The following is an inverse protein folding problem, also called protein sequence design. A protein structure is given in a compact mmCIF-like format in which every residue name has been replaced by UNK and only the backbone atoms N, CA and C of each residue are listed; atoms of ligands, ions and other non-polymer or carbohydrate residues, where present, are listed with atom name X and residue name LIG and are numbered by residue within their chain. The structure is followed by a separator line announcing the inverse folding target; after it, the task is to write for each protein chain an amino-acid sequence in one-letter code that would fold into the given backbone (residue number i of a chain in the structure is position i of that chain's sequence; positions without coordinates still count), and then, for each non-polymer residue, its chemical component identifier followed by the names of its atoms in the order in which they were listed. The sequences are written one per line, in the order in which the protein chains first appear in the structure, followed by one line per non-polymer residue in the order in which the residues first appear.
data_IF_885237541126
#
_entry.id   IF_885237541126
#
_cell.length_a   1.000
_cell.length_b   1.000
_cell.length_c   1.000
_cell.angle_alpha   90.00
_cell.angle_beta   90.00
_cell.angle_gamma   90.00
#
_symmetry.space_group_name_H-M   'P 1'
#
loop_
_entity.id
_entity.type
_entity.pdbx_description
1 polymer ?
#
# COMPACT_ATOMS: atom_id res chain seq x y z
N UNK A 1 7.07 15.06 4.42
CA UNK A 1 5.95 14.98 3.84
C UNK A 1 6.29 17.09 3.87
N UNK A 2 6.04 17.74 2.48
CA UNK A 2 5.99 19.18 2.30
C UNK A 2 7.17 19.78 1.27
N UNK A 3 7.44 18.67 0.06
CA UNK A 3 8.11 19.26 -0.96
C UNK A 3 7.48 18.95 -2.05
N UNK A 4 7.48 19.27 -3.56
CA UNK A 4 6.91 19.65 -4.30
C UNK A 4 6.53 17.59 -5.10
N UNK A 5 7.19 16.90 -4.32
CA UNK A 5 7.13 15.72 -4.83
C UNK A 5 6.29 14.79 -4.29
N UNK A 6 5.13 15.52 -3.23
CA UNK A 6 3.92 14.98 -2.83
C UNK A 6 2.80 14.85 -3.88
N UNK A 7 3.13 16.48 -5.05
CA UNK A 7 2.32 15.82 -6.34
C UNK A 7 2.19 14.48 -6.60
N UNK A 8 3.11 13.87 -6.48
CA UNK A 8 3.25 12.35 -7.44
C UNK A 8 2.60 11.42 -6.93
N UNK A 9 2.43 11.85 -5.68
CA UNK A 9 2.01 10.41 -4.50
C UNK A 9 0.57 10.12 -4.60
N UNK A 10 -0.75 10.95 -5.25
CA UNK A 10 -1.74 10.68 -5.66
C UNK A 10 -1.91 9.65 -6.69
N UNK A 11 -1.02 10.55 -7.97
CA UNK A 11 -1.21 9.54 -9.25
C UNK A 11 -0.66 8.29 -9.27
N UNK A 12 0.34 7.83 -8.62
CA UNK A 12 1.24 6.73 -8.35
C UNK A 12 0.48 5.17 -8.04
N UNK A 13 -1.21 6.12 -7.42
CA UNK A 13 -2.01 4.66 -7.08
C UNK A 13 -2.40 3.90 -8.71
N UNK A 14 -2.88 4.87 -9.36
CA UNK A 14 -3.41 4.47 -11.18
C UNK A 14 -1.82 3.74 -11.43
N UNK A 15 -1.02 4.43 -11.44
CA UNK A 15 0.71 3.94 -12.43
C UNK A 15 0.98 2.11 -12.06
N UNK A 16 0.65 1.66 -10.44
CA UNK A 16 0.46 0.94 -10.07
C UNK A 16 -0.81 0.09 -10.53
N UNK A 17 -1.96 0.48 -10.57
CA UNK A 17 -3.26 -0.59 -11.10
C UNK A 17 -2.53 -1.03 -12.35
N UNK A 18 -1.88 0.57 -13.31
CA UNK A 18 -1.89 -0.38 -14.69
C UNK A 18 -0.39 -1.43 -14.88
N UNK A 19 0.64 -1.01 -14.26
CA UNK A 19 1.38 -1.96 -13.93
C UNK A 19 1.10 -3.29 -13.68
N UNK A 20 0.28 -3.52 -12.77
CA UNK A 20 -0.10 -5.18 -12.50
C UNK A 20 -1.35 -5.98 -13.24
N UNK A 21 -2.05 -4.60 -13.68
CA UNK A 21 -2.91 -4.92 -14.81
C UNK A 21 -2.34 -5.75 -16.28
N UNK A 22 -1.23 -4.70 -16.54
CA UNK A 22 -0.03 -5.34 -17.86
C UNK A 22 0.78 -6.55 -17.50
N UNK A 23 1.55 -6.67 -16.18
CA UNK A 23 1.86 -7.77 -16.08
C UNK A 23 0.79 -8.88 -15.72
N UNK A 24 0.11 -9.30 -15.78
CA UNK A 24 -1.04 -10.21 -15.51
C UNK A 24 -1.57 -10.49 -16.90
N UNK A 25 -1.98 -9.77 -17.48
CA UNK A 25 -2.46 -9.95 -18.88
C UNK A 25 -1.45 -10.37 -19.83
N UNK A 26 -0.16 -9.77 -20.09
CA UNK A 26 0.69 -10.74 -20.64
C UNK A 26 1.50 -11.49 -20.13
N UNK A 27 1.48 -12.10 -19.41
CA UNK A 27 1.74 -13.46 -18.34
C UNK A 27 0.64 -14.42 -18.55
N UNK A 28 -0.89 -14.04 -18.71
CA UNK A 28 -1.82 -14.78 -19.02
C UNK A 28 -2.15 -15.81 -17.40
N UNK A 29 -1.86 -14.81 -16.50
CA UNK A 29 -1.68 -15.39 -15.06
C UNK A 29 -2.78 -15.42 -14.18
N UNK A 30 -3.34 -16.69 -13.98
CA UNK A 30 -4.27 -17.74 -13.56
C UNK A 30 -5.37 -17.01 -12.12
N UNK A 31 -4.41 -16.71 -11.63
CA UNK A 31 -4.34 -15.73 -9.97
C UNK A 31 -3.00 -14.92 -9.45
N UNK A 32 -3.51 -14.20 -8.83
CA UNK A 32 -2.27 -13.41 -8.07
C UNK A 32 -2.34 -13.14 -6.69
N UNK A 33 -1.24 -13.02 -6.20
CA UNK A 33 -1.24 -12.52 -4.55
C UNK A 33 -0.79 -11.02 -4.58
N UNK A 34 -1.79 -10.50 -3.64
CA UNK A 34 -1.01 -8.56 -3.46
C UNK A 34 -0.50 -8.58 -2.04
N UNK A 35 0.65 -8.13 -2.35
CA UNK A 35 1.21 -7.88 -0.73
C UNK A 35 1.32 -6.36 -0.73
N UNK A 36 0.72 -5.67 -0.04
CA UNK A 36 0.35 -4.10 -0.24
C UNK A 36 0.36 -3.64 1.04
N UNK A 37 1.82 -2.33 1.31
CA UNK A 37 1.84 -1.75 2.31
C UNK A 37 1.25 -0.43 1.97
N UNK A 38 1.18 0.50 3.35
CA UNK A 38 1.16 2.04 3.18
C UNK A 38 -0.63 2.35 1.87
N UNK A 39 -1.19 3.98 2.01
CA UNK A 39 -1.98 4.04 1.72
C UNK A 39 -2.30 4.07 0.33
N UNK A 40 -1.41 4.14 -0.50
CA UNK A 40 -1.42 4.13 -1.91
C UNK A 40 -1.40 2.87 -2.54
N UNK A 41 -0.71 2.23 -2.16
CA UNK A 41 -0.40 0.65 -3.02
C UNK A 41 -1.73 0.03 -2.91
N UNK A 42 -2.29 -0.35 -1.49
CA UNK A 42 -3.37 -0.68 -1.47
C UNK A 42 -4.32 -0.58 -2.43
N UNK A 43 -5.10 0.53 -2.28
CA UNK A 43 -6.20 1.30 -3.23
C UNK A 43 -5.37 0.52 -4.73
N UNK A 44 -4.22 0.77 -5.05
CA UNK A 44 -3.86 0.85 -6.70
C UNK A 44 -4.12 -0.90 -6.57
N UNK A 45 -3.49 -1.81 -6.27
CA UNK A 45 -3.85 -3.15 -5.80
C UNK A 45 -4.93 -3.52 -6.16
N UNK A 46 -6.14 -3.35 -5.37
CA UNK A 46 -6.80 -3.24 -5.27
C UNK A 46 -8.23 -3.17 -6.43
N UNK A 47 -7.46 -1.93 -7.10
CA UNK A 47 -8.25 -1.37 -8.32
C UNK A 47 -7.74 -2.06 -9.59
N UNK A 48 -6.52 -2.75 -9.79
CA UNK A 48 -6.12 -3.83 -10.57
C UNK A 48 -7.33 -5.17 -10.51
N UNK A 49 -7.27 -5.62 -9.34
CA UNK A 49 -7.77 -7.26 -8.66
C UNK A 49 -9.14 -6.97 -9.55
N UNK A 50 -10.19 -5.95 -9.16
CA UNK A 50 -11.36 -5.53 -9.84
C UNK A 50 -11.48 -5.43 -11.48
N UNK A 51 -10.54 -4.88 -11.87
CA UNK A 51 -10.47 -4.54 -13.33
C UNK A 51 -10.06 -6.02 -13.95
N UNK A 52 -9.26 -6.63 -13.49
CA UNK A 52 -8.93 -8.14 -13.67
C UNK A 52 -10.08 -9.34 -13.68
N UNK A 53 -10.63 -9.29 -12.66
CA UNK A 53 -11.71 -10.28 -11.75
C UNK A 53 -11.23 -11.77 -11.81
N UNK A 54 -10.25 -11.84 -11.73
CA UNK A 54 -9.35 -13.41 -11.75
C UNK A 54 -9.03 -13.31 -9.79
N UNK A 55 -8.77 -14.66 -9.28
CA UNK A 55 -9.14 -15.45 -7.92
C UNK A 55 -7.75 -14.09 -7.73
N UNK A 56 -7.81 -13.52 -6.13
CA UNK A 56 -7.05 -12.51 -5.65
C UNK A 56 -6.84 -12.94 -4.38
N UNK A 57 -5.74 -12.61 -3.58
CA UNK A 57 -5.53 -12.87 -1.96
C UNK A 57 -4.86 -11.47 -1.48
N UNK A 58 -5.20 -10.84 -0.68
CA UNK A 58 -4.09 -9.77 -0.40
C UNK A 58 -3.85 -10.03 1.05
N UNK A 59 -2.55 -9.83 1.04
CA UNK A 59 -2.17 -9.66 2.49
C UNK A 59 -0.98 -8.20 2.67
N UNK A 60 -1.35 -8.15 3.36
CA UNK A 60 -1.22 -6.94 4.23
C UNK A 60 0.08 -7.11 4.78
N UNK A 61 1.32 -6.10 4.70
CA UNK A 61 2.50 -6.18 5.46
C UNK A 61 2.73 -6.25 6.93
N UNK A 62 1.56 -5.76 7.58
CA UNK A 62 1.27 -5.26 9.15
C UNK A 62 1.58 -3.69 9.60
N UNK A 63 1.51 -3.54 10.49
CA UNK A 63 1.18 -2.52 11.14
C UNK A 63 3.07 -1.70 11.25
N UNK A 64 4.02 -0.63 11.00
CA UNK A 64 5.23 -0.33 11.80
C UNK A 64 5.13 -0.50 13.51
N UNK A 65 5.89 -0.59 14.29
CA UNK A 65 5.74 -0.30 15.54
C UNK A 65 5.91 1.19 16.11
N UNK A 66 5.22 1.06 16.88
CA UNK A 66 5.04 2.84 17.45
C UNK A 66 6.61 3.04 18.17
N UNK A 67 6.52 4.39 17.86
CA UNK A 67 7.94 4.73 18.48
C UNK A 67 8.19 5.02 19.41
N UNK A 68 8.66 5.09 20.97
CA UNK A 68 8.66 5.28 22.10
C UNK A 68 9.87 6.62 22.35
N UNK A 69 9.29 7.86 22.43
CA UNK A 69 9.64 8.79 22.77
C UNK A 69 9.70 9.21 23.85
N UNK A 70 10.53 9.56 24.81
CA UNK A 70 10.72 10.93 26.10
C UNK A 70 10.83 12.20 25.99
N UNK A 71 9.43 12.86 26.60
CA UNK A 71 9.19 14.09 25.91
C UNK A 71 9.33 14.36 27.92
N UNK A 72 10.03 14.96 28.58
CA UNK A 72 9.63 15.48 29.74
C UNK A 72 9.48 14.51 31.12
N UNK A 73 10.39 13.87 31.50
CA UNK A 73 10.17 12.61 32.26
C UNK A 73 9.03 11.74 31.77
N UNK A 74 8.36 11.95 31.07
CA UNK A 74 6.77 10.77 30.60
C UNK A 74 7.31 10.11 29.17
N UNK A 75 7.35 8.70 29.11
CA UNK A 75 7.61 7.98 28.13
C UNK A 75 6.31 8.09 27.48
N UNK A 76 5.92 8.66 26.57
CA UNK A 76 5.15 8.52 25.11
C UNK A 76 5.30 7.84 24.40
N UNK A 77 4.20 6.84 24.32
CA UNK A 77 4.11 5.75 23.15
C UNK A 77 3.42 7.03 21.71
N UNK A 78 4.44 7.03 20.58
CA UNK A 78 4.02 7.78 19.67
C UNK A 78 3.05 6.82 19.11
N UNK A 79 1.85 6.57 18.92
CA UNK A 79 0.46 5.80 18.53
C UNK A 79 1.09 5.58 16.60
N UNK A 80 1.59 4.94 16.57
CA UNK A 80 0.81 4.56 14.78
C UNK A 80 -0.16 3.55 15.16
N UNK A 81 -1.26 4.14 14.44
CA UNK A 81 -2.71 3.49 14.43
C UNK A 81 -2.59 1.61 14.74
N UNK A 82 -2.58 1.21 15.99
CA UNK A 82 -3.31 -0.58 16.13
C UNK A 82 -2.88 -0.29 17.73
N UNK A 83 -3.47 0.12 18.14
CA UNK A 83 -4.07 -0.32 19.84
C UNK A 83 -5.78 0.34 20.07
#
# INVERSE_FOLDING_TARGET
MGHGGMLYSLPSRELIADSVEYMVNAHCADAMVCISNCDKITPGMLMASLRLNIPVIFVSGGPMEAGKTKLSDKIISLTWWMR
#
